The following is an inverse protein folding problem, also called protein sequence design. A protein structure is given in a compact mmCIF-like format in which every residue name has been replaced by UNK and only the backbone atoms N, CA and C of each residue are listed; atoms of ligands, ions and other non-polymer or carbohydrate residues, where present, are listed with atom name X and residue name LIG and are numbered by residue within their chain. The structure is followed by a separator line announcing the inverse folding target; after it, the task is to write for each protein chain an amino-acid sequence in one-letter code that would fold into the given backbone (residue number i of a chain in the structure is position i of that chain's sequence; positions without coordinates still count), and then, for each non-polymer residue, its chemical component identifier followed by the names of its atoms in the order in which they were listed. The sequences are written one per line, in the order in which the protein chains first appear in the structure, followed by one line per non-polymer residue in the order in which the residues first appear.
data_IF_128168032259
#
_entry.id   IF_128168032259
#
_cell.length_a   1.000
_cell.length_b   1.000
_cell.length_c   1.000
_cell.angle_alpha   90.00
_cell.angle_beta   90.00
_cell.angle_gamma   90.00
#
_symmetry.space_group_name_H-M   'P 1'
#
loop_
_entity.id
_entity.type
_entity.pdbx_description
1 polymer ?
#
# COMPACT_ATOMS: atom_id res chain seq x y z
N UNK A 1 -13.92 6.93 -7.26
CA UNK A 1 -12.18 6.78 -6.89
C UNK A 1 -11.73 5.51 -7.33
N UNK A 2 -10.83 5.73 -8.34
CA UNK A 2 -10.27 4.53 -8.91
C UNK A 2 -8.80 4.67 -7.60
N UNK A 3 -8.51 3.18 -8.05
CA UNK A 3 -6.95 2.86 -6.48
C UNK A 3 -5.56 2.60 -7.79
N UNK A 4 -4.74 3.18 -7.32
CA UNK A 4 -3.73 2.66 -7.60
C UNK A 4 -3.59 0.87 -7.08
N UNK A 5 -3.15 -0.08 -7.51
CA UNK A 5 -2.74 -1.22 -7.09
C UNK A 5 -1.99 -0.53 -5.79
N UNK A 6 -2.33 -1.87 -4.57
CA UNK A 6 -1.69 -2.33 -3.62
C UNK A 6 -0.20 -2.29 -3.42
N UNK A 7 0.32 -1.63 -2.54
CA UNK A 7 1.96 -2.01 -2.34
C UNK A 7 2.29 -2.91 -2.41
N UNK A 8 1.94 -3.56 -1.08
CA UNK A 8 2.15 -4.99 -0.54
C UNK A 8 3.37 -4.66 0.24
N UNK A 9 3.52 -3.70 1.16
CA UNK A 9 5.39 -3.20 1.75
C UNK A 9 5.54 -3.84 2.35
N UNK A 10 4.60 -5.14 3.30
CA UNK A 10 5.02 -6.32 3.85
C UNK A 10 5.28 -6.71 3.53
N UNK A 11 5.54 -7.55 2.33
CA UNK A 11 6.22 -7.91 1.53
C UNK A 11 7.84 -7.61 1.28
N UNK A 12 7.72 -6.45 0.08
CA UNK A 12 8.71 -5.73 -0.09
C UNK A 12 8.73 -4.15 0.56
N UNK A 13 9.39 -4.14 1.61
CA UNK A 13 9.42 -3.18 2.05
C UNK A 13 10.44 -1.31 1.56
N UNK A 14 10.59 -1.47 0.42
CA UNK A 14 10.96 -0.09 -0.16
C UNK A 14 10.38 -1.05 -1.84
N UNK A 15 9.98 0.19 -2.36
CA UNK A 15 9.66 0.44 -3.75
C UNK A 15 10.07 1.85 -4.23
N UNK A 16 10.63 1.87 -5.35
CA UNK A 16 11.27 3.32 -6.13
C UNK A 16 11.26 3.52 -7.51
N UNK A 17 11.39 4.59 -7.92
CA UNK A 17 11.88 4.29 -9.58
C UNK A 17 11.76 6.15 -9.97
N UNK A 18 13.12 5.81 -10.54
CA UNK A 18 14.10 7.05 -10.62
C UNK A 18 13.75 7.13 -12.37
N UNK A 19 13.88 8.94 -12.30
CA UNK A 19 13.86 9.42 -13.71
C UNK A 19 12.82 9.22 -14.98
N UNK A 20 11.75 8.82 -14.19
CA UNK A 20 10.67 8.26 -15.23
C UNK A 20 10.01 9.35 -15.65
N UNK A 21 9.90 8.95 -17.13
CA UNK A 21 9.36 10.32 -18.11
C UNK A 21 7.89 10.20 -18.17
N UNK A 22 6.91 10.84 -17.99
CA UNK A 22 5.53 11.03 -17.85
C UNK A 22 5.58 11.47 -19.57
N UNK A 23 3.99 11.07 -19.90
CA UNK A 23 3.50 10.90 -21.61
C UNK A 23 3.16 13.03 -21.56
N UNK A 24 2.46 13.41 -22.69
CA UNK A 24 2.24 14.56 -22.81
C UNK A 24 1.55 15.68 -22.07
N UNK A 25 0.72 14.67 -20.28
CA UNK A 25 0.00 15.41 -19.31
C UNK A 25 0.06 14.13 -18.65
N UNK A 26 0.64 14.19 -17.49
CA UNK A 26 0.77 13.51 -16.45
C UNK A 26 -0.58 13.69 -15.84
N UNK A 27 -1.50 12.96 -15.08
CA UNK A 27 -2.44 13.18 -14.14
C UNK A 27 -2.70 11.09 -13.38
N UNK A 28 -2.08 11.59 -12.15
CA UNK A 28 -2.06 10.26 -11.09
C UNK A 28 -3.67 10.53 -10.74
N UNK A 29 -4.04 9.09 -10.65
CA UNK A 29 -5.38 8.72 -10.10
C UNK A 29 -5.12 9.24 -8.20
N UNK A 30 -6.65 9.87 -7.98
CA UNK A 30 -6.35 10.36 -6.19
C UNK A 30 -6.21 9.06 -5.75
N UNK A 31 -5.45 8.52 -5.07
CA UNK A 31 -4.60 7.55 -4.14
C UNK A 31 -4.42 7.71 -2.82
N UNK A 32 -3.95 6.96 -1.93
CA UNK A 32 -3.40 6.44 -0.89
C UNK A 32 -2.65 5.66 -0.45
N UNK A 33 -2.10 5.09 0.38
CA UNK A 33 -1.07 3.48 0.55
C UNK A 33 -0.14 3.93 1.75
N UNK A 34 0.00 2.64 2.19
CA UNK A 34 0.54 2.13 3.62
C UNK A 34 1.77 2.90 4.11
N UNK A 35 3.00 2.83 3.05
CA UNK A 35 4.11 3.62 3.30
C UNK A 35 4.15 5.39 3.37
N UNK A 36 5.49 5.68 3.52
CA UNK A 36 5.83 6.95 3.40
C UNK A 36 6.36 7.21 2.22
N UNK A 37 5.44 8.12 1.01
CA UNK A 37 6.07 8.50 0.10
C UNK A 37 7.14 9.39 -0.35
N UNK A 38 8.37 9.46 -0.62
CA UNK A 38 9.29 10.51 -1.17
C UNK A 38 9.07 11.01 -2.99
N UNK A 39 8.81 12.07 -2.92
CA UNK A 39 8.71 11.81 -4.25
C UNK A 39 9.59 13.48 -5.17
N UNK A 40 10.38 13.50 -6.07
CA UNK A 40 10.88 14.33 -6.34
C UNK A 40 10.83 14.78 -7.87
N UNK A 41 9.84 15.89 -8.19
CA UNK A 41 9.45 16.89 -9.59
C UNK A 41 11.42 17.19 -9.75
N UNK A 42 11.96 16.55 -10.94
CA UNK A 42 13.34 16.74 -11.54
C UNK A 42 12.77 17.93 -12.89
N UNK A 43 11.87 17.67 -13.44
CA UNK A 43 11.39 18.82 -14.65
C UNK A 43 9.79 18.31 -14.87
N UNK A 44 9.25 19.40 -14.76
CA UNK A 44 8.00 20.06 -15.10
C UNK A 44 7.53 20.83 -14.38
N UNK A 45 5.83 20.93 -14.37
CA UNK A 45 5.18 21.75 -13.60
C UNK A 45 3.60 21.33 -13.65
N UNK A 46 3.15 21.98 -12.35
CA UNK A 46 1.72 21.11 -12.44
C UNK A 46 1.31 21.71 -10.58
N UNK A 47 0.26 20.64 -10.34
CA UNK A 47 -0.29 20.69 -9.00
C UNK A 47 -0.03 18.90 -8.40
N UNK A 48 0.02 19.38 -7.32
CA UNK A 48 -0.67 18.18 -6.36
C UNK A 48 -1.44 18.94 -5.16
N UNK A 49 -2.64 17.98 -5.06
CA UNK A 49 -3.78 17.53 -3.78
C UNK A 49 -3.08 17.06 -3.10
N UNK A 50 -2.92 17.57 -1.52
CA UNK A 50 -3.12 16.77 -0.26
C UNK A 50 -4.33 17.04 0.45
N UNK A 51 -4.93 15.95 1.14
CA UNK A 51 -6.13 16.27 1.90
C UNK A 51 -6.81 17.47 1.54
N UNK A 52 -7.20 17.15 0.21
CA UNK A 52 -8.65 18.72 -0.40
C UNK A 52 -7.57 19.80 -0.53
N UNK A 53 -6.42 19.94 -0.33
CA UNK A 53 -5.59 21.25 -0.57
C UNK A 53 -4.52 21.40 -1.93
N UNK A 54 -4.97 21.85 -2.96
CA UNK A 54 -4.20 21.89 -3.83
C UNK A 54 -3.01 23.10 -3.62
N UNK A 55 -1.87 22.49 -4.35
CA UNK A 55 -0.66 23.11 -3.99
C UNK A 55 0.12 23.00 -5.14
N UNK A 56 0.65 24.61 -6.11
CA UNK A 56 1.58 24.28 -7.02
C UNK A 56 3.00 23.60 -6.81
N UNK A 57 3.27 23.18 -8.10
CA UNK A 57 4.59 22.11 -7.60
C UNK A 57 5.26 22.24 -9.24
N UNK A 58 6.93 22.79 -9.41
CA UNK A 58 7.87 22.59 -10.24
C UNK A 58 8.49 21.87 -10.11
N UNK A 59 9.67 21.82 -10.81
CA UNK A 59 10.85 21.44 -11.14
C UNK A 59 11.99 21.81 -9.76
N UNK A 60 12.54 20.81 -9.59
CA UNK A 60 13.35 21.34 -8.29
C UNK A 60 12.11 21.08 -6.76
N UNK A 61 10.73 20.55 -6.62
CA UNK A 61 10.51 20.60 -6.01
C UNK A 61 10.55 18.94 -5.28
N UNK A 62 10.68 18.52 -3.87
CA UNK A 62 10.60 17.28 -3.32
C UNK A 62 9.26 17.30 -2.55
N UNK A 63 8.67 16.54 -2.20
CA UNK A 63 7.58 16.48 -1.50
C UNK A 63 7.67 14.75 -0.65
N UNK A 64 6.74 14.64 0.37
CA UNK A 64 6.46 13.84 1.00
C UNK A 64 4.98 13.43 1.23
N UNK A 65 4.82 12.23 1.24
CA UNK A 65 3.06 12.04 1.41
C UNK A 65 3.45 10.72 2.62
N UNK A 66 2.82 11.29 3.85
CA UNK A 66 2.06 9.93 4.72
C UNK A 66 1.51 9.18 5.05
N UNK A 67 1.55 7.76 5.47
CA UNK A 67 0.78 6.77 5.07
C UNK A 67 -0.64 7.11 5.40
N UNK A 68 -1.51 6.26 4.17
CA UNK A 68 -2.93 6.53 4.24
C UNK A 68 -3.32 8.10 3.85
N UNK A 69 -2.44 8.86 3.52
CA UNK A 69 -2.45 10.25 3.14
C UNK A 69 -3.50 9.98 1.29
N UNK A 70 -4.68 10.94 1.57
CA UNK A 70 -5.23 11.13 0.77
C UNK A 70 -4.54 11.79 -0.50
N UNK A 71 -3.62 11.86 -1.56
CA UNK A 71 -2.75 12.37 -2.52
C UNK A 71 -3.51 12.91 -4.08
N UNK A 72 -2.91 12.96 -4.49
CA UNK A 72 -3.11 13.65 -6.24
C UNK A 72 -1.91 14.11 -7.22
N UNK A 73 -1.43 13.80 -7.77
CA UNK A 73 -0.42 14.77 -8.76
C UNK A 73 -0.79 14.96 -10.01
N UNK A 74 -0.94 15.88 -10.67
CA UNK A 74 -1.12 16.59 -12.08
C UNK A 74 -0.23 17.37 -12.71
N UNK A 75 0.43 16.99 -13.36
CA UNK A 75 1.67 17.50 -13.99
C UNK A 75 1.51 17.75 -15.71
N UNK A 76 2.17 18.83 -16.22
CA UNK A 76 2.51 19.38 -17.56
C UNK A 76 3.57 19.30 -17.79
N UNK A 77 4.14 18.93 -18.86
CA UNK A 77 5.51 19.62 -20.00
C UNK A 77 5.64 21.00 -19.67
N UNK A 78 6.64 21.35 -19.50
CA UNK A 78 7.05 22.77 -19.72
C UNK A 78 7.80 22.99 -20.71
N UNK A 79 7.42 23.66 -21.92
CA UNK A 79 7.82 23.39 -22.99
C UNK A 79 7.66 22.09 -23.85
N UNK A 80 8.62 21.93 -24.30
CA UNK A 80 9.27 20.69 -25.13
C UNK A 80 9.67 19.61 -24.37
N UNK A 81 9.34 20.09 -23.01
CA UNK A 81 10.10 19.05 -21.69
C UNK A 81 8.99 18.05 -21.03
N UNK A 82 9.36 16.63 -21.12
CA UNK A 82 8.47 15.27 -20.61
C UNK A 82 8.66 15.74 -19.35
N UNK A 83 7.73 15.23 -18.35
CA UNK A 83 7.79 15.50 -16.82
C UNK A 83 8.76 14.01 -16.45
N UNK A 84 9.53 14.53 -15.88
CA UNK A 84 10.31 13.71 -15.61
C UNK A 84 10.25 13.82 -13.22
N UNK A 85 10.35 12.59 -12.98
CA UNK A 85 10.61 12.10 -11.80
C UNK A 85 10.62 10.77 -10.95
N UNK A 86 11.43 11.13 -9.68
CA UNK A 86 12.05 10.40 -8.85
C UNK A 86 11.35 9.93 -7.62
N UNK A 87 10.74 9.12 -7.35
CA UNK A 87 10.14 8.46 -6.21
C UNK A 87 10.75 7.23 -5.55
N UNK A 88 10.82 7.14 -4.12
CA UNK A 88 10.52 5.85 -3.27
C UNK A 88 9.55 5.76 -2.48
N UNK A 89 9.00 4.41 -2.03
CA UNK A 89 7.92 4.23 -1.20
C UNK A 89 8.45 3.59 0.03
N UNK A 90 8.63 3.64 1.48
CA UNK A 90 8.48 2.54 2.45
C UNK A 90 7.81 2.43 3.45
N UNK A 91 8.19 1.28 4.03
CA UNK A 91 7.32 0.78 5.08
C UNK A 91 7.70 1.58 6.01
N UNK A 92 7.00 2.32 6.97
CA UNK A 92 7.74 3.38 8.44
C UNK A 92 7.94 2.05 9.60
N UNK A 93 7.15 1.02 9.81
CA UNK A 93 7.13 0.00 10.79
C UNK A 93 8.50 -0.57 10.66
N UNK A 94 9.08 -0.61 9.54
CA UNK A 94 9.90 -1.61 9.04
C UNK A 94 11.53 -0.62 9.09
N UNK A 95 11.00 0.33 8.84
CA UNK A 95 12.60 1.33 8.84
C UNK A 95 12.88 1.71 10.23
N UNK A 96 11.64 1.94 10.81
CA UNK A 96 11.87 2.63 12.31
C UNK A 96 12.26 1.71 13.09
N UNK A 97 12.01 0.33 13.05
CA UNK A 97 12.78 -0.43 13.91
C UNK A 97 14.31 -0.88 13.47
N UNK A 98 14.58 -0.71 11.82
CA UNK A 98 16.31 -0.56 11.32
C UNK A 98 16.80 0.76 12.20
N UNK A 99 15.99 1.73 12.52
CA UNK A 99 16.69 3.14 13.04
C UNK A 99 16.98 3.22 14.47
N UNK A 100 16.54 1.80 15.32
CA UNK A 100 16.51 1.78 16.25
C UNK A 100 18.09 2.19 17.39
N UNK A 101 19.22 2.06 16.55
CA UNK A 101 20.40 2.37 16.74
C UNK A 101 20.67 3.73 16.90
N UNK A 102 19.86 4.50 16.35
CA UNK A 102 20.36 6.19 15.54
C UNK A 102 19.55 6.75 16.15
N UNK A 103 19.27 7.00 17.53
CA UNK A 103 18.01 7.51 18.08
C UNK A 103 17.78 9.02 17.72
N UNK A 104 18.59 9.92 17.24
CA UNK A 104 18.01 11.35 16.42
C UNK A 104 17.35 11.05 14.79
N UNK A 105 17.96 10.14 14.56
CA UNK A 105 16.87 9.97 13.08
C UNK A 105 16.01 8.82 12.93
N UNK A 106 15.54 8.03 14.14
CA UNK A 106 14.67 7.84 15.01
C UNK A 106 13.70 8.63 15.46
N UNK A 107 14.05 9.55 16.06
CA UNK A 107 13.17 10.77 16.27
C UNK A 107 12.59 11.56 15.31
N UNK A 108 13.67 11.59 14.29
CA UNK A 108 12.78 12.60 13.16
C UNK A 108 12.15 11.50 11.84
N UNK A 109 12.54 10.64 11.96
CA UNK A 109 11.39 9.30 11.28
C UNK A 109 10.15 9.35 12.20
N UNK A 110 9.83 9.66 13.30
CA UNK A 110 8.35 9.33 13.98
C UNK A 110 8.34 11.14 13.37
N UNK A 111 9.06 12.19 13.97
CA UNK A 111 8.54 13.50 13.32
C UNK A 111 7.44 13.57 11.90
N UNK A 112 8.44 12.96 11.11
CA UNK A 112 7.72 12.77 9.51
C UNK A 112 6.86 11.86 9.50
N UNK A 113 6.74 10.62 9.75
CA UNK A 113 5.44 10.03 10.06
C UNK A 113 4.24 10.33 10.64
N UNK A 114 4.46 10.73 11.92
CA UNK A 114 3.31 10.70 13.10
C UNK A 114 3.29 12.19 13.39
N UNK A 115 3.55 13.62 12.42
CA UNK A 115 3.56 14.94 13.33
C UNK A 115 2.44 15.81 12.08
N UNK A 116 1.97 16.57 12.26
CA UNK A 116 1.04 17.03 11.67
C UNK A 116 2.00 18.50 10.72
N UNK A 117 1.88 17.70 9.41
CA UNK A 117 2.79 19.19 8.78
C UNK A 117 2.09 20.16 7.86
N UNK A 118 2.05 21.74 7.97
CA UNK A 118 1.26 22.48 7.16
C UNK A 118 1.97 22.73 6.10
N UNK A 119 3.30 21.83 5.76
CA UNK A 119 4.06 21.96 4.69
C UNK A 119 4.58 20.84 4.29
N UNK A 120 4.25 19.70 3.44
CA UNK A 120 4.77 19.00 2.63
C UNK A 120 5.72 18.61 1.68
N UNK A 121 5.84 19.35 1.45
CA UNK A 121 7.13 19.70 0.14
C UNK A 121 8.14 20.77 0.67
N UNK A 122 9.52 20.86 -0.21
CA UNK A 122 10.25 21.51 -0.15
C UNK A 122 11.14 22.07 -1.55
N UNK A 123 10.75 23.25 -2.02
CA UNK A 123 11.37 24.24 -3.23
C UNK A 123 12.76 23.94 -3.45
N UNK A 124 13.40 24.37 -4.68
CA UNK A 124 14.58 25.04 -4.31
C UNK A 124 15.64 23.98 -4.19
N UNK A 125 15.13 22.79 -4.54
CA UNK A 125 15.87 21.58 -4.49
C UNK A 125 16.54 21.30 -6.29
N UNK A 126 17.31 21.94 -6.41
CA UNK A 126 17.92 22.40 -7.59
C UNK A 126 18.43 20.55 -7.82
N UNK A 127 19.06 20.95 -9.09
CA UNK A 127 20.08 19.18 -9.58
C UNK A 127 21.39 19.26 -8.94
N UNK A 128 21.77 20.35 -8.57
CA UNK A 128 23.35 20.02 -7.60
C UNK A 128 23.13 20.09 -6.02
N UNK A 129 21.42 19.89 -5.22
CA UNK A 129 21.22 20.00 -4.21
C UNK A 129 21.86 18.73 -3.91
N UNK A 130 22.24 18.39 -2.53
CA UNK A 130 22.53 16.88 -1.61
C UNK A 130 21.57 15.85 -2.15
N UNK A 131 19.87 16.50 -1.62
CA UNK A 131 18.70 15.60 -1.33
C UNK A 131 18.68 14.92 -3.44
N UNK A 132 18.79 15.67 -3.92
CA UNK A 132 19.02 15.73 -5.49
C UNK A 132 20.01 14.55 -5.89
N UNK A 133 20.80 14.67 -5.49
CA UNK A 133 21.81 13.69 -6.11
C UNK A 133 22.24 12.46 -5.41
N UNK A 134 21.63 12.70 -4.05
CA UNK A 134 21.46 11.00 -3.68
C UNK A 134 20.03 10.43 -4.09
N UNK A 135 18.77 11.28 -4.78
CA UNK A 135 18.00 10.31 -5.66
C UNK A 135 18.30 9.96 -6.62
N UNK A 136 19.29 10.84 -7.86
CA UNK A 136 20.09 10.38 -8.74
C UNK A 136 21.08 9.05 -8.52
N UNK A 137 21.65 9.06 -7.69
CA UNK A 137 23.18 7.49 -7.61
C UNK A 137 22.11 6.16 -7.03
N UNK A 138 21.09 6.56 -6.82
CA UNK A 138 20.22 4.99 -6.86
C UNK A 138 19.22 4.61 -7.98
N UNK A 139 19.21 5.90 -8.46
CA UNK A 139 18.50 5.91 -10.12
C UNK A 139 19.60 4.97 -11.13
N UNK A 140 20.79 5.58 -11.12
CA UNK A 140 21.91 4.84 -11.64
C UNK A 140 22.44 3.58 -11.41
N UNK A 141 22.50 3.37 -10.00
CA UNK A 141 22.51 1.78 -9.68
C UNK A 141 21.99 0.85 -9.32
N UNK A 142 20.62 0.36 -9.82
CA UNK A 142 19.52 -0.64 -10.35
C UNK A 142 18.44 -0.67 -10.14
N UNK A 143 17.47 0.12 -10.03
CA UNK A 143 15.66 0.72 -10.02
C UNK A 143 15.06 0.41 -11.31
N UNK A 144 15.09 -0.45 -12.50
CA UNK A 144 14.36 -0.16 -13.69
C UNK A 144 13.76 -1.51 -14.01
N UNK A 145 12.89 -2.54 -13.30
CA UNK A 145 12.04 -3.12 -13.52
C UNK A 145 11.43 -3.65 -12.22
N UNK A 146 9.72 -2.54 -11.91
CA UNK A 146 8.85 -3.02 -11.37
C UNK A 146 7.80 -1.95 -11.08
N UNK A 147 6.60 -2.47 -11.48
CA UNK A 147 5.34 -1.24 -11.15
C UNK A 147 5.02 -0.87 -12.69
N UNK A 148 5.41 -1.05 -13.98
CA UNK A 148 4.69 -0.84 -15.08
C UNK A 148 3.84 -1.99 -15.25
N UNK A 149 4.18 -3.35 -14.82
CA UNK A 149 3.46 -4.71 -15.14
C UNK A 149 2.10 -4.67 -14.16
N UNK A 150 1.97 -3.88 -13.42
CA UNK A 150 1.29 -3.68 -12.37
C UNK A 150 0.03 -2.83 -12.67
N UNK A 151 0.48 -1.41 -13.79
CA UNK A 151 -0.29 -0.14 -13.82
C UNK A 151 -0.39 -0.61 -15.29
N UNK A 152 -0.07 -1.02 -15.98
CA UNK A 152 -0.37 -0.82 -17.51
C UNK A 152 -0.97 -2.32 -18.02
N UNK A 153 -1.64 -3.66 -17.32
CA UNK A 153 -2.56 -4.46 -17.13
C UNK A 153 -4.05 -3.59 -17.10
N UNK A 154 -3.96 -2.54 -16.51
CA UNK A 154 -4.99 -1.72 -16.42
C UNK A 154 -5.54 -0.93 -17.74
N UNK A 155 -4.87 -0.80 -18.89
CA UNK A 155 -4.77 0.06 -19.56
C UNK A 155 -5.25 -0.47 -20.86
N UNK A 156 -5.09 -2.33 -21.21
CA UNK A 156 -4.91 -2.36 -22.30
C UNK A 156 -5.93 -2.94 -22.35
N UNK A 157 -7.23 -2.95 -21.77
CA UNK A 157 -8.47 -3.68 -21.87
C UNK A 157 -9.82 -2.77 -22.23
N UNK A 158 -9.70 -1.60 -22.55
CA UNK A 158 -10.83 -0.61 -22.91
C UNK A 158 -10.63 0.10 -24.25
N UNK A 159 -9.47 -0.55 -25.10
CA UNK A 159 -9.92 -0.04 -26.74
C UNK A 159 -10.57 -1.19 -27.24
N UNK A 160 -12.25 -0.50 -26.83
CA UNK A 160 -13.03 -2.04 -27.34
C UNK A 160 -13.95 -1.39 -27.66
N UNK A 161 -15.03 -0.12 -27.43
CA UNK A 161 -16.02 0.11 -27.83
C UNK A 161 -16.01 1.57 -27.87
N UNK A 162 -16.02 2.43 -28.82
CA UNK A 162 -16.25 3.82 -29.66
C UNK A 162 -16.60 4.13 -30.80
N UNK A 163 -17.82 3.12 -31.14
CA UNK A 163 -18.73 3.39 -32.31
C UNK A 163 -19.85 3.04 -32.04
N UNK A 164 -20.85 4.37 -32.72
CA UNK A 164 -22.21 4.14 -32.58
C UNK A 164 -22.48 4.99 -31.93
N UNK A 165 -22.72 6.64 -31.60
CA UNK A 165 -24.11 7.17 -31.07
C UNK A 165 -23.89 8.26 -30.97
N UNK A 166 -23.37 9.21 -32.18
CA UNK A 166 -23.87 10.46 -32.73
C UNK A 166 -25.08 10.56 -34.00
N UNK A 167 -25.76 10.14 -33.92
CA UNK A 167 -26.92 10.82 -34.15
C UNK A 167 -28.61 10.48 -33.75
N UNK A 168 -29.15 11.29 -33.04
CA UNK A 168 -30.41 11.57 -33.07
C UNK A 168 -30.43 12.67 -31.72
N UNK A 169 -30.48 13.82 -32.53
CA UNK A 169 -30.72 14.83 -31.54
C UNK A 169 -31.23 15.95 -32.01
N UNK A 170 -31.73 16.70 -33.00
CA UNK A 170 -32.07 17.94 -33.68
C UNK A 170 -33.51 17.57 -34.48
N UNK A 171 -34.22 18.09 -34.44
CA UNK A 171 -35.65 18.23 -34.92
C UNK A 171 -37.25 18.27 -33.68
N UNK A 172 -37.42 18.70 -33.20
CA UNK A 172 -38.36 20.16 -33.81
C UNK A 172 -38.57 21.04 -32.37
N UNK A 173 -38.44 22.14 -32.90
CA UNK A 173 -39.71 23.21 -31.96
C UNK A 173 -39.92 23.91 -32.79
N UNK A 174 -41.55 23.95 -33.03
CA UNK A 174 -42.59 24.83 -33.09
C UNK A 174 -43.79 24.57 -33.82
N UNK A 175 -44.98 24.03 -32.88
CA UNK A 175 -45.84 25.24 -33.07
C UNK A 175 -47.25 24.97 -32.22
N UNK A 176 -47.91 25.99 -32.14
CA UNK A 176 -49.44 26.22 -31.47
C UNK A 176 -49.87 26.17 -29.91
N UNK A 177 -50.79 27.25 -30.00
CA UNK A 177 -51.54 27.25 -28.71
C UNK A 177 -53.22 27.25 -28.36
N UNK A 178 -53.47 27.44 -27.03
CA UNK A 178 -54.51 27.80 -26.60
C UNK A 178 -55.40 27.07 -26.25
N UNK A 179 -56.50 27.15 -25.01
CA UNK A 179 -57.67 26.93 -24.55
C UNK A 179 -57.63 25.28 -24.02
N UNK A 180 -58.43 25.15 -22.38
CA UNK A 180 -58.68 25.82 -21.81
C UNK A 180 -59.15 24.86 -20.80
N UNK A 181 -59.91 25.47 -19.59
CA UNK A 181 -60.96 25.24 -18.90
C UNK A 181 -60.95 24.19 -17.83
N UNK A 182 -61.52 24.46 -16.54
CA UNK A 182 -62.05 23.32 -15.66
C UNK A 182 -60.94 23.09 -14.51
N UNK A 183 -61.39 23.28 -13.05
CA UNK A 183 -62.18 23.42 -12.42
C UNK A 183 -62.17 22.01 -11.08
N UNK A 184 -61.82 22.38 -9.68
CA UNK A 184 -62.56 21.90 -8.77
C UNK A 184 -61.51 20.55 -8.28
N UNK A 185 -61.32 20.44 -6.73
CA UNK A 185 -61.38 20.83 -5.32
C UNK A 185 -60.25 20.38 -4.45
N UNK A 186 -59.81 20.73 -3.56
CA UNK A 186 -60.73 21.42 -2.36
C UNK A 186 -60.69 20.32 -1.16
N UNK A 187 -60.04 20.18 -0.29
CA UNK A 187 -59.44 19.29 1.21
C UNK A 187 -58.93 18.54 1.10
N UNK A 188 -57.51 19.00 2.30
CA UNK A 188 -58.08 18.57 4.05
C UNK A 188 -58.47 17.50 4.20
N UNK A 189 -57.78 16.85 5.29
CA UNK A 189 -56.81 17.15 6.08
C UNK A 189 -56.37 16.19 7.60
N UNK A 190 -55.55 15.67 8.16
CA UNK A 190 -55.55 15.27 9.55
C UNK A 190 -55.98 13.74 9.57
N UNK A 191 -54.83 13.15 9.92
CA UNK A 191 -54.05 12.75 10.92
C UNK A 191 -54.56 11.52 11.77
N UNK A 192 -53.46 11.06 12.56
CA UNK A 192 -54.34 10.09 13.79
C UNK A 192 -52.68 8.98 13.41
N UNK A 193 -52.20 9.03 15.17
CA UNK A 193 -51.10 8.42 15.75
C UNK A 193 -51.91 7.37 16.16
N UNK A 194 -50.75 6.15 16.27
CA UNK A 194 -51.14 4.60 17.21
C UNK A 194 -49.90 3.83 17.35
N UNK A 195 -50.17 3.98 18.90
CA UNK A 195 -49.02 3.46 19.75
C UNK A 195 -49.17 2.40 19.97
N UNK A 196 -48.21 0.84 20.56
CA UNK A 196 -48.10 0.00 21.38
C UNK A 196 -48.67 -1.26 20.67
N UNK A 197 -47.99 -2.29 20.66
CA UNK A 197 -47.37 -2.76 22.21
C UNK A 197 -46.78 -4.29 21.89
N UNK A 198 -45.62 -4.68 21.94
CA UNK A 198 -45.32 -5.82 23.30
C UNK A 198 -45.06 -7.02 22.70
N UNK A 199 -44.17 -7.75 23.34
CA UNK A 199 -44.14 -9.18 23.64
C UNK A 199 -43.12 -10.88 23.13
N UNK A 200 -42.26 -10.29 23.69
CA UNK A 200 -41.67 -11.89 23.78
C UNK A 200 -41.76 -13.07 23.06
N UNK A 201 -40.82 -14.12 23.10
CA UNK A 201 -40.20 -15.43 23.10
C UNK A 201 -38.58 -15.95 22.21
N UNK A 202 -38.03 -15.76 23.34
CA UNK A 202 -37.54 -17.64 23.90
C UNK A 202 -37.44 -18.93 22.74
N UNK A 203 -36.57 -19.09 22.44
CA UNK A 203 -36.30 -20.67 22.99
C UNK A 203 -34.70 -21.02 22.31
N UNK A 204 -33.69 -22.40 22.31
CA UNK A 204 -33.06 -22.65 22.33
C UNK A 204 -32.94 -24.07 21.72
N UNK A 205 -31.61 -24.88 20.88
CA UNK A 205 -31.70 -26.11 20.57
C UNK A 205 -31.05 -26.19 19.39
N UNK A 206 -29.74 -26.67 19.51
CA UNK A 206 -29.08 -28.01 19.62
C UNK A 206 -29.10 -29.01 18.92
N UNK A 207 -28.33 -29.66 18.21
CA UNK A 207 -28.31 -31.18 17.51
C UNK A 207 -27.37 -30.62 16.00
N UNK A 208 -25.84 -31.26 16.20
CA UNK A 208 -25.39 -32.50 15.88
C UNK A 208 -25.56 -33.21 14.47
N UNK A 209 -24.58 -33.71 13.68
CA UNK A 209 -24.11 -34.74 13.53
C UNK A 209 -24.02 -35.26 12.09
N UNK A 210 -23.08 -36.33 11.54
CA UNK A 210 -22.85 -36.47 9.88
C UNK A 210 -21.93 -36.10 9.15
N UNK A 211 -20.81 -36.25 8.96
CA UNK A 211 -20.20 -37.60 8.20
C UNK A 211 -20.53 -38.11 6.98
N UNK A 212 -19.16 -38.47 5.92
CA UNK A 212 -19.80 -38.63 4.75
C UNK A 212 -18.95 -38.13 4.07
N UNK A 213 -17.72 -38.34 2.97
CA UNK A 213 -17.66 -39.37 2.16
C UNK A 213 -16.80 -39.18 1.16
N UNK A 214 -15.88 -39.02 0.73
CA UNK A 214 -15.15 -39.59 -0.20
C UNK A 214 -15.62 -39.50 -2.22
N UNK A 215 -15.47 -38.98 -3.13
CA UNK A 215 -15.06 -39.45 -4.39
C UNK A 215 -14.78 -38.20 -4.81
N UNK A 216 -13.38 -38.36 -5.74
CA UNK A 216 -12.53 -39.52 -6.31
C UNK A 216 -12.25 -39.15 -7.87
N UNK A 217 -11.79 -38.43 -8.50
CA UNK A 217 -10.98 -38.55 -10.22
C UNK A 217 -9.71 -38.48 -10.38
N UNK A 218 -9.48 -39.60 -10.63
CA UNK A 218 -8.14 -39.30 -11.31
C UNK A 218 -8.17 -39.18 -12.92
N UNK A 219 -7.80 -38.31 -13.55
CA UNK A 219 -7.03 -38.29 -15.30
C UNK A 219 -5.95 -37.86 -15.47
N UNK A 220 -5.08 -39.26 -15.94
CA UNK A 220 -4.15 -38.81 -17.09
C UNK A 220 -4.36 -38.76 -18.41
N UNK A 221 -3.93 -37.96 -18.87
CA UNK A 221 -2.66 -37.28 -19.24
C UNK A 221 -2.42 -37.44 -21.28
N UNK A 222 -1.49 -36.64 -21.33
CA UNK A 222 -0.74 -36.59 -22.89
C UNK A 222 0.06 -35.47 -23.40
N UNK A 223 0.85 -35.39 -23.30
CA UNK A 223 1.95 -34.70 -24.15
C UNK A 223 2.04 -33.45 -25.03
N UNK A 224 2.88 -33.10 -25.30
CA UNK A 224 3.27 -31.76 -26.34
C UNK A 224 4.56 -30.91 -25.62
N UNK A 225 5.57 -31.42 -26.40
CA UNK A 225 6.78 -30.50 -26.13
C UNK A 225 7.14 -28.71 -26.78
N UNK A 226 7.54 -28.31 -25.98
CA UNK A 226 7.62 -27.04 -26.35
C UNK A 226 9.12 -26.24 -25.78
N UNK A 227 10.41 -25.90 -25.62
CA UNK A 227 11.60 -25.49 -25.40
C UNK A 227 11.31 -24.14 -25.47
N UNK A 228 11.62 -23.81 -24.20
CA UNK A 228 11.32 -22.25 -23.67
C UNK A 228 12.35 -21.89 -22.65
N UNK A 229 13.89 -21.07 -22.76
CA UNK A 229 14.65 -20.51 -21.83
C UNK A 229 14.81 -20.56 -20.38
N UNK A 230 15.15 -21.05 -20.14
CA UNK A 230 15.30 -21.43 -18.29
C UNK A 230 15.64 -19.86 -18.16
N UNK A 231 14.81 -18.81 -17.45
CA UNK A 231 15.33 -17.96 -16.75
C UNK A 231 15.62 -18.27 -15.40
N UNK A 232 16.64 -17.84 -15.31
CA UNK A 232 17.83 -17.84 -13.95
C UNK A 232 17.05 -16.68 -13.48
N UNK A 233 16.23 -16.83 -12.39
CA UNK A 233 15.93 -15.56 -11.60
C UNK A 233 16.90 -16.26 -10.12
N UNK A 234 17.96 -16.04 -9.71
CA UNK A 234 18.74 -16.44 -8.80
C UNK A 234 17.96 -15.46 -7.45
N UNK A 235 17.07 -16.28 -6.68
CA UNK A 235 16.82 -15.86 -5.72
C UNK A 235 17.99 -15.75 -4.33
N UNK A 236 18.50 -14.75 -4.79
CA UNK A 236 19.85 -14.77 -4.11
C UNK A 236 20.02 -12.97 -3.49
N UNK A 237 19.53 -12.55 -3.84
CA UNK A 237 19.18 -10.76 -3.80
C UNK A 237 17.94 -10.27 -2.56
N UNK A 238 17.90 -11.11 -1.53
CA UNK A 238 16.51 -10.68 -1.00
C UNK A 238 16.78 -9.82 0.50
N UNK A 239 18.16 -10.51 1.27
CA UNK A 239 18.37 -9.74 2.59
C UNK A 239 19.28 -8.66 2.13
N UNK A 240 20.59 -8.56 1.22
CA UNK A 240 21.53 -7.52 1.02
C UNK A 240 20.51 -6.50 0.37
N UNK A 241 20.03 -6.45 -0.30
CA UNK A 241 18.86 -4.91 -1.01
C UNK A 241 17.70 -4.48 -0.44
N UNK A 242 17.56 -5.44 1.03
CA UNK A 242 16.66 -4.47 1.93
C UNK A 242 17.86 -3.70 3.03
N UNK A 243 19.24 -4.40 3.28
CA UNK A 243 19.96 -3.21 4.18
C UNK A 243 20.59 -1.94 2.98
N UNK A 244 20.92 -2.18 1.14
CA UNK A 244 21.20 -1.21 0.58
C UNK A 244 20.01 -0.06 0.77
N UNK A 245 18.62 -1.06 0.83
CA UNK A 245 17.77 0.15 0.70
C UNK A 245 17.38 0.80 2.24
N UNK A 246 17.97 0.29 3.20
CA UNK A 246 17.57 1.19 4.42
C UNK A 246 18.44 1.90 4.67
N UNK A 247 19.69 1.20 4.19
CA UNK A 247 20.87 2.71 4.27
C UNK A 247 20.30 3.60 3.64
N UNK A 248 19.92 3.56 2.13
CA UNK A 248 19.54 4.48 1.09
C UNK A 248 18.53 6.01 1.89
N UNK A 249 17.56 4.90 2.48
CA UNK A 249 16.33 5.93 2.94
C UNK A 249 16.74 6.42 4.34
N UNK A 250 18.06 5.76 5.75
CA UNK A 250 18.70 6.27 6.42
C UNK A 250 19.40 7.81 5.72
N UNK A 251 20.05 7.84 5.13
CA UNK A 251 21.25 8.44 4.84
C UNK A 251 20.37 9.56 4.29
N UNK A 252 19.30 9.08 3.39
CA UNK A 252 18.37 10.08 2.74
C UNK A 252 17.73 11.08 3.75
N UNK A 253 17.29 10.42 4.51
CA UNK A 253 16.15 11.48 5.78
C UNK A 253 17.68 11.66 7.00
N UNK A 254 18.60 11.31 6.54
CA UNK A 254 19.78 12.46 7.59
C UNK A 254 19.98 13.50 6.90
N UNK A 255 20.06 13.59 5.57
CA UNK A 255 20.41 14.51 4.69
C UNK A 255 19.09 15.85 4.95
N UNK A 256 17.31 15.52 4.75
CA UNK A 256 16.45 15.84 4.62
C UNK A 256 16.38 16.52 6.04
N UNK A 257 16.46 15.95 6.97
CA UNK A 257 16.62 16.36 8.77
C UNK A 257 17.45 17.86 8.74
N UNK A 258 19.16 17.46 8.29
CA UNK A 258 19.75 18.58 8.41
C UNK A 258 19.10 19.64 7.23
N UNK A 259 18.67 19.62 6.44
CA UNK A 259 18.22 20.51 5.63
C UNK A 259 16.41 21.47 6.21
N UNK A 260 16.08 20.86 6.84
CA UNK A 260 14.99 21.13 7.69
C UNK A 260 14.93 21.33 8.80
N UNK A 261 16.31 21.29 9.63
CA UNK A 261 16.74 21.73 10.76
C UNK A 261 17.54 23.44 10.51
N UNK A 262 17.92 23.66 8.93
CA UNK A 262 19.02 24.75 8.91
C UNK A 262 18.05 25.59 8.74
N UNK A 263 16.76 25.00 7.66
CA UNK A 263 15.78 26.04 7.04
C UNK A 263 14.72 26.11 7.81
N UNK A 264 14.21 27.64 8.34
CA UNK A 264 13.67 27.70 9.44
C UNK A 264 11.81 27.30 9.00
N UNK A 265 11.36 25.71 8.94
CA UNK A 265 10.24 25.33 8.65
C UNK A 265 9.50 24.62 9.83
N UNK A 266 8.49 25.60 10.08
CA UNK A 266 7.70 25.48 11.58
C UNK A 266 7.12 24.22 11.10
N UNK A 267 7.62 23.45 12.04
CA UNK A 267 6.75 21.99 12.86
C UNK A 267 5.74 22.54 13.41
N UNK A 268 4.29 21.95 13.42
CA UNK A 268 3.77 22.04 13.90
C UNK A 268 3.66 20.18 15.51
N UNK A 269 3.82 21.20 16.64
CA UNK A 269 3.78 19.72 17.82
C UNK A 269 2.94 19.52 18.23
N UNK A 270 1.91 19.08 17.02
CA UNK A 270 0.78 18.53 16.89
C UNK A 270 0.94 17.02 16.54
N UNK A 271 0.38 16.11 17.21
CA UNK A 271 -0.03 14.58 16.33
C UNK A 271 -1.05 14.62 15.46
N UNK A 272 -0.84 14.04 14.63
CA UNK A 272 -1.93 13.46 13.45
C UNK A 272 -2.57 12.32 13.76
N UNK A 273 -3.63 12.54 13.67
CA UNK A 273 -4.93 11.04 13.79
C UNK A 273 -4.14 10.05 13.43
N UNK A 274 -3.87 8.81 13.86
CA UNK A 274 -3.74 7.73 12.87
C UNK A 274 -4.83 7.30 12.53
N UNK A 275 -5.14 7.20 10.88
CA UNK A 275 -6.12 6.64 10.21
C UNK A 275 -6.48 5.11 11.10
N UNK A 276 -7.84 4.61 10.54
CA UNK A 276 -8.31 3.08 11.57
C UNK A 276 -7.24 2.00 10.45
N UNK A 277 -6.76 1.89 9.33
CA UNK A 277 -5.85 1.13 8.64
C UNK A 277 -4.30 1.03 9.29
N UNK A 278 -3.61 2.40 10.07
CA UNK A 278 -2.79 2.75 10.73
C UNK A 278 -2.72 1.91 11.52
N UNK A 279 -3.61 2.36 12.52
CA UNK A 279 -3.39 1.63 13.51
C UNK A 279 -3.81 -0.13 13.51
N UNK A 280 -4.77 -0.30 12.42
CA UNK A 280 -5.35 -1.76 12.49
C UNK A 280 -3.20 -2.43 11.85
N UNK A 281 -2.67 -1.47 11.00
CA UNK A 281 -1.05 -2.21 10.73
C UNK A 281 -0.19 -2.26 12.52
N UNK A 282 -0.69 -1.55 12.64
CA UNK A 282 0.20 -0.85 14.19
C UNK A 282 0.11 -2.03 15.33
N UNK A 283 -0.90 -2.40 15.49
CA UNK A 283 -1.89 -3.42 16.26
C UNK A 283 -1.57 -4.87 16.22
N UNK A 284 -1.43 -4.97 14.42
CA UNK A 284 -0.74 -6.50 13.67
C UNK A 284 0.68 -6.34 13.91
N UNK A 285 1.59 -5.50 13.90
CA UNK A 285 3.05 -5.46 13.79
C UNK A 285 3.42 -5.57 15.53
N UNK A 286 2.80 -4.96 16.10
CA UNK A 286 3.21 -5.42 17.56
C UNK A 286 2.55 -6.77 18.24
N UNK A 287 1.34 -7.17 17.68
CA UNK A 287 1.08 -8.82 18.02
C UNK A 287 0.93 -9.86 17.26
N UNK A 288 1.91 -9.85 16.36
CA UNK A 288 1.76 -10.65 15.20
C UNK A 288 2.13 -12.32 16.17
N UNK A 289 3.25 -12.27 16.92
CA UNK A 289 3.89 -13.25 17.49
C UNK A 289 3.07 -14.03 18.85
N UNK A 290 1.64 -13.99 18.33
CA UNK A 290 0.59 -14.86 19.30
C UNK A 290 -0.65 -14.91 18.49
N UNK A 291 -1.22 -16.26 18.94
CA UNK A 291 -3.07 -16.45 18.17
C UNK A 291 -3.32 -15.01 18.00
N UNK A 292 -4.29 -14.70 16.69
CA UNK A 292 -4.69 -14.04 16.43
C UNK A 292 -6.39 -14.15 16.08
N UNK A 293 -7.16 -13.02 16.51
CA UNK A 293 -8.89 -13.10 16.30
C UNK A 293 -8.94 -11.94 15.68
N UNK A 294 -9.76 -11.89 14.60
CA UNK A 294 -9.89 -10.73 14.14
C UNK A 294 -11.10 -9.58 15.37
N UNK A 295 -11.76 -10.33 16.13
CA UNK A 295 -12.24 -9.87 17.01
C UNK A 295 -11.63 -9.47 17.72
N UNK A 296 -10.20 -9.16 18.72
CA UNK A 296 -9.48 -8.50 19.30
C UNK A 296 -9.00 -7.09 18.24
N UNK A 297 -8.76 -7.23 17.29
CA UNK A 297 -8.38 -6.49 16.26
C UNK A 297 -9.79 -4.63 16.94
N UNK A 298 -10.73 -5.94 16.34
CA UNK A 298 -12.11 -5.08 15.80
C UNK A 298 -12.61 -3.90 17.27
N UNK A 299 -12.25 -4.98 18.45
CA UNK A 299 -12.06 -4.45 20.25
C UNK A 299 -11.07 -2.99 20.00
N UNK A 300 -9.98 -3.38 19.64
CA UNK A 300 -8.78 -2.48 20.05
C UNK A 300 -9.72 -1.14 18.89
N UNK A 301 -9.76 -0.79 17.74
CA UNK A 301 -10.36 -0.07 16.53
C UNK A 301 -11.77 0.20 17.27
N UNK A 302 -12.32 -0.47 18.06
CA UNK A 302 -13.35 0.62 18.42
C UNK A 302 -14.52 0.30 17.17
N UNK A 303 -13.92 -1.16 16.17
CA UNK A 303 -15.23 -1.41 15.20
C UNK A 303 -15.72 -2.45 14.98
N UNK A 304 -16.26 -3.09 14.31
CA UNK A 304 -16.61 -4.76 13.98
C UNK A 304 -15.96 -5.17 12.74
N UNK A 305 -15.94 -6.61 13.35
CA UNK A 305 -15.13 -7.48 12.45
C UNK A 305 -15.65 -6.90 11.45
N UNK A 306 -16.24 -7.33 10.71
CA UNK A 306 -16.70 -6.92 9.19
C UNK A 306 -16.46 -5.53 8.12
N UNK A 307 -16.50 -4.64 9.45
CA UNK A 307 -15.98 -3.35 8.97
C UNK A 307 -14.53 -3.28 8.55
N UNK A 308 -13.97 -3.54 10.25
CA UNK A 308 -11.71 -3.70 9.75
C UNK A 308 -11.84 -4.73 8.39
N UNK A 309 -12.14 -6.27 8.30
CA UNK A 309 -12.10 -6.27 6.82
C UNK A 309 -12.42 -5.96 6.01
N UNK A 310 -13.15 -5.09 5.68
CA UNK A 310 -13.77 -4.63 4.32
C UNK A 310 -12.89 -3.02 3.99
N UNK A 311 -12.59 -2.16 5.39
CA UNK A 311 -11.22 -1.11 5.25
C UNK A 311 -10.17 -1.52 5.14
N UNK A 312 -9.71 -2.42 5.72
CA UNK A 312 -7.98 -3.11 5.61
C UNK A 312 -7.52 -3.95 4.01
N UNK A 313 -8.96 -4.27 3.71
CA UNK A 313 -8.73 -5.08 2.48
C UNK A 313 -9.06 -3.82 0.92
N UNK A 314 -9.68 -2.43 1.77
CA UNK A 314 -9.77 -1.19 1.35
C UNK A 314 -8.49 -0.54 1.24
N UNK A 315 -8.04 -0.26 2.27
CA UNK A 315 -6.73 0.91 2.13
C UNK A 315 -5.92 -0.25 2.09
N UNK A 316 -5.35 -1.00 2.78
CA UNK A 316 -4.02 -1.78 2.78
C UNK A 316 -3.80 -2.36 1.70
N UNK A 317 -5.28 -3.01 0.74
CA UNK A 317 -5.26 -4.28 -0.24
C UNK A 317 -4.98 -5.06 -0.08
N UNK A 318 -4.13 -6.17 0.83
CA UNK A 318 -4.75 -7.42 1.44
C UNK A 318 -5.17 -7.54 2.17
N UNK A 319 -5.67 -8.78 2.97
CA UNK A 319 -6.95 -9.19 3.69
C UNK A 319 -5.61 -9.20 5.03
N UNK A 320 -6.73 -9.05 6.47
CA UNK A 320 -5.67 -8.77 7.52
C UNK A 320 -4.89 -9.98 7.83
N UNK A 321 -5.65 -11.41 7.28
CA UNK A 321 -4.74 -12.64 7.23
C UNK A 321 -3.48 -12.69 6.69
N UNK A 322 -3.39 -12.08 5.33
CA UNK A 322 -2.36 -11.95 4.43
C UNK A 322 -0.97 -10.78 4.95
N UNK A 323 -1.52 -10.04 5.49
CA UNK A 323 -0.79 -9.27 6.08
C UNK A 323 0.12 -9.94 7.10
N UNK A 324 -1.02 -10.26 8.05
CA UNK A 324 -0.18 -11.14 9.21
C UNK A 324 0.70 -11.84 8.94
N UNK A 325 0.43 -12.91 7.97
CA UNK A 325 1.07 -13.98 7.28
C UNK A 325 2.48 -13.76 6.86
N UNK A 326 2.40 -12.55 6.08
CA UNK A 326 3.73 -12.15 5.47
C UNK A 326 4.44 -11.31 6.47
N UNK A 327 3.92 -10.30 7.54
CA UNK A 327 4.61 -10.15 8.73
C UNK A 327 5.32 -11.46 9.43
N UNK A 328 4.77 -12.37 10.01
CA UNK A 328 4.83 -13.52 10.31
C UNK A 328 6.19 -14.20 9.72
N UNK A 329 6.10 -14.28 8.35
CA UNK A 329 7.58 -14.74 7.60
C UNK A 329 8.54 -14.02 7.42
N UNK A 330 8.24 -12.82 7.58
CA UNK A 330 9.41 -11.76 7.98
C UNK A 330 10.36 -11.48 8.81
N UNK A 331 9.48 -12.06 9.83
CA UNK A 331 9.91 -12.48 11.55
C UNK A 331 10.78 -13.57 11.49
N UNK A 332 10.17 -14.30 10.77
CA UNK A 332 10.59 -16.08 11.05
C UNK A 332 12.25 -15.62 10.13
N UNK A 333 12.16 -15.08 8.64
CA UNK A 333 13.11 -15.01 8.10
C UNK A 333 14.21 -14.58 8.86
N UNK A 334 14.46 -13.10 9.58
CA UNK A 334 14.97 -12.67 10.53
C UNK A 334 16.00 -13.55 11.65
N UNK A 335 14.84 -14.24 12.39
CA UNK A 335 15.22 -15.50 13.54
C UNK A 335 16.35 -16.53 13.09
N UNK A 336 15.52 -17.12 11.68
CA UNK A 336 16.57 -17.82 11.03
C UNK A 336 17.71 -17.39 10.39
N UNK A 337 17.63 -16.10 10.32
CA UNK A 337 19.29 -15.52 10.01
C UNK A 337 19.89 -14.79 11.21
N UNK A 338 19.64 -14.65 12.16
CA UNK A 338 20.72 -14.25 13.03
C UNK A 338 20.20 -15.25 14.39
N UNK A 339 20.00 -16.32 14.31
CA UNK A 339 19.80 -17.11 15.76
C UNK A 339 20.02 -18.65 15.12
N UNK A 340 20.23 -19.24 16.17
CA UNK A 340 20.26 -21.14 16.05
C UNK A 340 18.57 -21.68 16.12
N UNK A 341 17.54 -20.89 16.47
CA UNK A 341 16.76 -21.67 17.02
C UNK A 341 16.31 -22.81 16.53
N UNK A 342 15.38 -23.99 16.75
CA UNK A 342 15.52 -24.70 15.96
C UNK A 342 13.94 -24.49 15.10
N UNK A 343 13.67 -24.79 14.37
CA UNK A 343 12.17 -24.77 13.40
C UNK A 343 11.00 -24.36 13.60
N UNK A 344 10.86 -25.68 14.69
CA UNK A 344 9.96 -25.60 15.68
C UNK A 344 9.56 -24.08 16.32
N UNK A 345 10.77 -24.06 17.37
CA UNK A 345 10.56 -22.69 18.35
C UNK A 345 10.67 -21.31 17.13
N UNK A 346 11.52 -21.34 16.09
CA UNK A 346 11.21 -20.41 14.93
C UNK A 346 9.26 -20.07 15.01
N UNK A 347 8.82 -21.35 14.56
CA UNK A 347 7.29 -21.03 14.09
C UNK A 347 6.70 -20.78 15.34
N UNK A 348 7.07 -21.03 16.71
CA UNK A 348 6.09 -20.62 18.10
C UNK A 348 6.62 -18.98 18.28
N UNK A 349 7.80 -18.98 18.56
CA UNK A 349 7.79 -17.53 18.35
C UNK A 349 7.26 -15.99 17.39
N UNK A 350 6.93 -17.05 15.74
CA UNK A 350 6.32 -16.18 15.37
C UNK A 350 4.58 -16.16 15.20
N UNK A 351 4.26 -16.90 16.54
CA UNK A 351 2.67 -16.83 16.25
C UNK A 351 1.90 -18.50 15.61
N UNK A 352 2.76 -18.98 14.87
CA UNK A 352 2.33 -20.47 14.75
C UNK A 352 2.87 -21.48 15.00
N UNK A 353 1.81 -22.18 16.60
CA UNK A 353 2.18 -22.86 17.04
C UNK A 353 2.40 -24.34 16.18
N UNK A 354 1.03 -24.65 15.12
CA UNK A 354 2.04 -25.82 14.39
C UNK A 354 3.11 -25.55 13.06
N UNK A 355 3.82 -26.00 13.80
CA UNK A 355 5.61 -26.21 12.86
C UNK A 355 5.32 -26.60 11.15
N UNK A 356 4.70 -28.02 10.75
CA UNK A 356 4.12 -28.34 9.46
C UNK A 356 3.39 -27.16 8.84
N UNK A 357 1.86 -26.66 9.07
CA UNK A 357 1.87 -25.55 8.99
C UNK A 357 3.17 -23.84 8.29
N UNK A 358 3.40 -23.78 9.97
CA UNK A 358 4.44 -22.73 9.29
C UNK A 358 5.66 -23.16 8.13
N UNK A 359 6.19 -24.62 7.99
CA UNK A 359 7.04 -24.96 7.07
C UNK A 359 6.24 -24.36 5.81
N UNK A 360 5.13 -25.30 5.58
CA UNK A 360 4.24 -24.98 3.98
C UNK A 360 4.25 -23.23 3.71
N UNK A 361 3.47 -22.54 4.61
CA UNK A 361 3.42 -20.74 4.70
C UNK A 361 4.99 -20.40 4.40
N UNK A 362 5.62 -20.49 4.88
CA UNK A 362 7.52 -20.05 4.61
C UNK A 362 7.97 -20.53 3.20
N UNK A 363 7.86 -21.58 3.00
CA UNK A 363 8.40 -21.96 1.86
C UNK A 363 7.16 -21.45 0.36
N UNK A 364 5.96 -21.48 0.72
CA UNK A 364 5.11 -20.82 -0.29
C UNK A 364 5.46 -19.12 -0.45
N UNK A 365 6.04 -18.27 0.56
CA UNK A 365 6.16 -16.87 0.75
C UNK A 365 7.76 -16.89 0.65
N UNK A 366 8.81 -17.83 0.66
CA UNK A 366 10.33 -17.58 0.35
C UNK A 366 10.37 -18.54 -1.03
N UNK A 367 10.01 -19.47 -1.46
CA UNK A 367 10.21 -20.56 -2.80
C UNK A 367 11.06 -21.80 -1.97
N UNK A 368 11.44 -21.96 -1.02
CA UNK A 368 12.15 -22.29 -0.30
C UNK A 368 11.62 -22.82 1.13
N UNK A 369 12.20 -23.99 2.00
CA UNK A 369 11.76 -24.44 2.87
C UNK A 369 12.94 -23.45 3.97
N UNK A 370 11.90 -23.54 5.58
CA UNK A 370 13.21 -22.84 6.73
C UNK A 370 14.59 -23.24 6.47
N UNK A 371 14.71 -24.11 6.82
CA UNK A 371 16.01 -25.69 6.75
C UNK A 371 16.75 -24.93 5.72
N UNK A 372 16.83 -24.77 4.32
CA UNK A 372 17.24 -24.87 3.41
C UNK A 372 17.76 -23.16 3.29
N UNK A 373 16.56 -21.96 3.97
CA UNK A 373 16.86 -20.76 3.95
C UNK A 373 17.99 -20.73 4.97
N UNK A 374 18.19 -21.19 6.35
CA UNK A 374 19.21 -21.03 7.01
C UNK A 374 20.65 -21.61 6.23
N UNK A 375 20.43 -23.12 5.71
CA UNK A 375 21.53 -23.46 5.06
C UNK A 375 22.33 -22.73 4.24
N UNK A 376 21.39 -21.94 3.63
CA UNK A 376 22.04 -20.89 2.21
C UNK A 376 22.81 -19.99 3.32
N UNK A 377 22.17 -19.38 4.13
CA UNK A 377 22.54 -17.77 4.51
C UNK A 377 24.30 -18.35 5.25
N UNK A 378 24.18 -19.73 5.68
CA UNK A 378 25.41 -20.33 6.14
C UNK A 378 26.50 -20.47 5.08
N UNK A 379 26.64 -21.06 4.00
CA UNK A 379 27.39 -20.99 3.14
C UNK A 379 27.75 -19.93 2.21
N UNK A 380 26.52 -18.80 2.36
CA UNK A 380 26.95 -17.07 1.54
C UNK A 380 27.65 -16.52 2.61
N UNK A 381 27.74 -16.81 4.30
CA UNK A 381 28.21 -15.84 5.29
C UNK A 381 29.62 -16.37 5.22
N UNK A 382 29.99 -17.68 4.89
CA UNK A 382 31.18 -18.50 4.94
C UNK A 382 32.46 -18.52 3.88
N UNK A 383 32.33 -17.58 3.15
CA UNK A 383 33.20 -17.17 1.84
C UNK A 383 33.70 -16.01 1.82
N UNK A 384 33.62 -15.58 3.29
CA UNK A 384 34.24 -14.28 3.20
C UNK A 384 35.65 -14.46 4.36
N UNK A 385 36.07 -15.30 4.69
CA UNK A 385 37.36 -15.24 5.47
C UNK A 385 38.85 -15.88 4.68
#
# INVERSE_FOLDING_TARGET
MRRSAPLALSREPFQSAFRRSGGSEYKDITHLHEGIEVLYVERGAGQVVIEGRSVAVGSGTLLFFQPFQLHKLSMRPVGDARYIRSFFVYDPIWLHAYLAPFPQLAAFHLQLWKRQWTCQWLAGVDADHPLALALRQLGDEGGSEAIEAVRSRASDDDEGDARDDEDRGREAINSDAAGGDGAKDEDEAVGGEGQEDDRTRSSAGAGRGAAGGNVGYSGAGTTGGGETASSRTGAGGSAAAGEDQALFVAGFLGLLRRYLEDGSVAEHAVRRPDSHAERAMEWLNTHYDRPFRLGELAEHLHLTPAYVSALFRQEVGESVSDYLTARRIKAACHLLATSELPVGLVAERVGISNTSYFCRLFKRHMGESPHRFRRRLERDGGQGD
#
